data_IF_684999958192
#
_entry.id   IF_684999958192
#
_cell.length_a   1.000
_cell.length_b   1.000
_cell.length_c   1.000
_cell.angle_alpha   90.00
_cell.angle_beta   90.00
_cell.angle_gamma   90.00
#
_symmetry.space_group_name_H-M   'P 1'
#
loop_
_entity.id
_entity.type
_entity.pdbx_description
1 polymer ?
#
# COMPACT_ATOMS: atom_id res chain seq x y z
N UNK A 1 -7.37 7.39 21.10
CA UNK A 1 -6.48 7.96 22.01
C UNK A 1 -5.96 7.03 22.81
N UNK A 2 -7.00 5.94 23.84
CA UNK A 2 -5.97 4.81 24.85
C UNK A 2 -5.17 4.17 24.29
N UNK A 3 -5.23 3.86 23.28
CA UNK A 3 -4.12 2.70 22.82
C UNK A 3 -2.99 3.58 22.56
N UNK A 4 -2.88 4.60 22.47
CA UNK A 4 -1.42 5.58 21.99
C UNK A 4 -0.65 5.88 23.83
N UNK A 5 -1.96 6.01 24.42
CA UNK A 5 -1.69 6.19 25.68
C UNK A 5 -0.95 4.68 26.40
N UNK A 6 -1.52 3.77 26.46
CA UNK A 6 -1.03 2.38 26.76
C UNK A 6 0.53 2.09 26.51
N UNK A 7 0.63 2.29 24.99
CA UNK A 7 2.33 2.67 24.18
C UNK A 7 2.88 3.47 24.72
N UNK A 8 2.93 4.55 25.09
CA UNK A 8 3.40 5.37 25.70
C UNK A 8 3.78 4.83 27.00
N UNK A 9 2.68 4.20 27.67
CA UNK A 9 3.41 4.22 29.26
C UNK A 9 4.27 2.11 29.09
N UNK A 10 3.28 1.50 28.41
CA UNK A 10 5.05 0.33 28.17
C UNK A 10 6.25 0.31 28.01
N UNK A 11 6.46 1.42 26.88
CA UNK A 11 7.82 2.11 26.34
C UNK A 11 8.20 3.24 27.24
N UNK A 12 7.73 3.41 27.95
CA UNK A 12 8.17 5.16 28.49
C UNK A 12 9.95 5.05 29.19
N UNK A 13 10.47 3.69 29.57
CA UNK A 13 11.84 3.62 29.55
C UNK A 13 12.57 3.63 28.65
N UNK A 14 11.95 3.52 27.21
CA UNK A 14 12.76 3.77 25.91
C UNK A 14 12.75 4.95 25.37
N UNK A 15 11.88 5.77 25.71
CA UNK A 15 11.48 6.97 24.94
C UNK A 15 12.34 8.24 25.31
N UNK A 16 13.08 9.01 24.62
CA UNK A 16 13.04 10.12 25.55
C UNK A 16 12.21 11.22 24.89
N UNK A 17 11.17 11.64 26.01
CA UNK A 17 10.25 12.17 25.68
C UNK A 17 11.04 14.03 26.27
N UNK A 18 11.48 14.61 25.70
CA UNK A 18 12.34 15.70 25.62
C UNK A 18 12.16 16.73 26.92
N UNK A 19 11.74 16.13 28.18
CA UNK A 19 11.26 16.75 29.03
C UNK A 19 10.34 17.14 29.27
N UNK A 20 8.93 16.39 28.77
CA UNK A 20 7.64 16.13 28.75
C UNK A 20 7.10 15.26 29.29
N UNK A 21 6.18 15.16 29.79
CA UNK A 21 5.18 14.28 30.56
C UNK A 21 4.02 13.50 29.51
N UNK A 22 3.88 12.02 29.87
CA UNK A 22 3.24 11.57 28.49
C UNK A 22 1.75 12.23 28.97
N UNK A 23 1.39 12.62 29.86
CA UNK A 23 0.00 13.37 29.68
C UNK A 23 0.67 15.00 28.38
N UNK A 24 1.22 16.00 29.34
CA UNK A 24 1.17 16.51 28.30
C UNK A 24 1.71 16.16 26.96
N UNK A 25 2.43 14.80 26.20
CA UNK A 25 2.32 14.63 25.01
C UNK A 25 0.70 14.35 24.36
N UNK A 26 -0.03 13.32 25.42
CA UNK A 26 -1.36 13.13 24.65
C UNK A 26 -2.51 14.47 25.19
N UNK A 27 -1.79 15.35 25.11
CA UNK A 27 -2.40 16.48 25.16
C UNK A 27 -1.91 17.62 24.30
N UNK A 28 -1.01 17.45 23.86
CA UNK A 28 -0.44 17.90 22.47
C UNK A 28 -0.67 17.12 21.22
N UNK A 29 -1.10 15.88 21.67
CA UNK A 29 -1.39 14.88 20.66
C UNK A 29 -3.04 15.41 20.33
N UNK A 30 -3.42 15.37 21.09
CA UNK A 30 -5.06 15.64 21.07
C UNK A 30 -5.41 17.05 20.01
N UNK A 31 -4.56 18.14 20.81
CA UNK A 31 -4.47 19.51 20.08
C UNK A 31 -4.28 19.50 18.68
N UNK A 32 -3.42 18.55 18.37
CA UNK A 32 -2.99 18.64 16.79
C UNK A 32 -4.24 17.46 16.22
N UNK A 33 -5.29 16.55 16.78
CA UNK A 33 -6.48 15.98 16.14
C UNK A 33 -7.31 16.49 16.10
N UNK A 34 -7.31 17.95 16.85
CA UNK A 34 -8.57 19.23 17.02
C UNK A 34 -8.40 19.24 15.60
N UNK A 35 -7.59 20.19 15.30
CA UNK A 35 -7.14 20.65 13.60
C UNK A 35 -7.48 19.72 12.44
N UNK A 36 -8.48 19.44 12.20
CA UNK A 36 -9.18 18.54 11.16
C UNK A 36 -10.46 18.98 10.80
N UNK A 37 -10.54 20.69 10.57
CA UNK A 37 -11.34 21.30 9.76
C UNK A 37 -10.81 21.54 8.27
N UNK A 38 -12.01 21.17 7.01
CA UNK A 38 -11.80 21.01 5.63
C UNK A 38 -12.97 21.74 5.16
N UNK A 39 -12.79 22.45 3.78
CA UNK A 39 -13.93 23.16 3.43
C UNK A 39 -13.94 22.00 1.72
N UNK A 40 -15.63 22.11 1.65
CA UNK A 40 -16.17 21.50 0.24
C UNK A 40 -17.11 22.20 0.06
N UNK A 41 -17.46 21.83 -1.29
CA UNK A 41 -18.82 22.78 -1.88
C UNK A 41 -19.63 24.18 -0.97
N UNK A 42 -17.59 24.85 -0.62
CA UNK A 42 -18.02 26.37 -0.29
C UNK A 42 -18.25 26.00 1.37
N UNK A 43 -19.01 25.26 2.08
CA UNK A 43 -19.36 24.69 3.28
C UNK A 43 -17.90 24.35 4.04
N UNK A 44 -18.10 24.80 5.73
CA UNK A 44 -16.63 24.05 6.40
C UNK A 44 -17.20 22.52 7.19
N UNK A 45 -16.12 22.10 7.50
CA UNK A 45 -16.54 20.54 7.81
C UNK A 45 -15.65 20.36 8.69
N UNK A 46 -16.14 19.44 9.65
CA UNK A 46 -15.09 19.00 10.45
C UNK A 46 -15.67 17.19 11.10
N UNK A 47 -14.30 16.91 10.56
CA UNK A 47 -14.20 15.20 11.25
C UNK A 47 -14.17 14.93 12.32
N UNK A 48 -15.31 14.19 12.58
CA UNK A 48 -15.97 13.93 13.90
C UNK A 48 -15.43 12.44 14.55
N UNK A 49 -15.15 11.61 13.45
CA UNK A 49 -14.91 10.27 14.12
C UNK A 49 -13.51 9.82 12.76
N UNK A 50 -13.00 8.92 13.51
CA UNK A 50 -11.58 8.97 12.47
C UNK A 50 -10.37 9.87 12.83
N UNK A 51 -9.27 9.41 11.89
CA UNK A 51 -8.38 10.30 11.61
C UNK A 51 -8.16 10.58 10.76
N UNK A 52 -7.97 12.21 10.23
CA UNK A 52 -8.04 12.92 8.76
C UNK A 52 -6.93 12.68 8.19
N UNK A 53 -7.07 12.13 6.98
CA UNK A 53 -6.20 11.86 5.98
C UNK A 53 -5.58 13.30 5.45
N UNK A 54 -3.90 13.03 5.48
CA UNK A 54 -3.15 13.89 5.41
C UNK A 54 -2.93 15.29 6.41
N UNK A 55 -2.97 14.98 7.93
CA UNK A 55 -2.75 14.66 8.78
C UNK A 55 -1.14 14.30 9.53
N UNK A 56 0.02 14.72 9.83
CA UNK A 56 0.99 14.32 10.04
C UNK A 56 0.94 13.41 10.92
N UNK A 57 0.39 13.03 11.80
CA UNK A 57 0.29 12.13 13.34
C UNK A 57 -0.78 11.32 12.51
N UNK A 58 -1.84 11.21 11.61
CA UNK A 58 -2.32 10.14 11.62
C UNK A 58 -1.78 8.36 11.20
N UNK A 59 -0.81 8.69 10.55
CA UNK A 59 -0.15 7.67 10.43
C UNK A 59 0.44 6.91 11.46
N UNK A 60 1.29 6.97 11.98
CA UNK A 60 1.68 6.80 13.22
C UNK A 60 0.40 6.51 14.48
N UNK A 61 -0.15 7.21 14.45
CA UNK A 61 -1.76 7.13 15.35
C UNK A 61 -2.86 6.03 14.99
N UNK A 62 -2.58 5.83 13.62
CA UNK A 62 -3.34 4.38 12.81
C UNK A 62 -2.32 3.15 12.96
N UNK A 63 -1.18 3.09 13.16
CA UNK A 63 -0.21 1.93 13.24
C UNK A 63 -0.44 1.56 14.77
N UNK A 64 -0.65 2.60 15.93
CA UNK A 64 -0.43 2.44 17.15
C UNK A 64 -1.92 1.82 17.87
N UNK A 65 -3.00 2.29 17.05
CA UNK A 65 -4.25 1.75 17.22
C UNK A 65 -4.49 0.06 16.21
N UNK A 66 -3.90 0.15 15.04
CA UNK A 66 -3.70 -1.00 14.86
C UNK A 66 -3.25 -2.17 15.68
N UNK A 67 -2.06 -1.79 15.69
CA UNK A 67 -1.36 -2.69 16.67
C UNK A 67 -1.71 -3.35 18.23
N UNK A 68 -3.01 -2.66 18.86
CA UNK A 68 -3.86 -2.72 19.71
C UNK A 68 -4.84 -3.63 19.08
N UNK A 69 -5.31 -3.59 17.68
CA UNK A 69 -6.36 -4.32 17.16
C UNK A 69 -6.09 -5.86 17.29
N UNK A 70 -4.39 -6.03 16.30
CA UNK A 70 -3.42 -7.27 16.07
C UNK A 70 -3.52 -7.98 17.63
N UNK A 71 -3.01 -7.32 18.67
CA UNK A 71 -2.54 -8.21 19.69
C UNK A 71 -3.34 -9.77 19.61
N UNK A 72 -4.34 -9.95 19.63
CA UNK A 72 -5.62 -11.20 20.14
C UNK A 72 -5.15 -12.01 19.27
N UNK A 73 -4.61 -11.82 17.42
CA UNK A 73 -4.23 -12.52 16.73
C UNK A 73 -2.65 -12.70 17.03
N UNK A 74 -1.88 -12.05 17.07
CA UNK A 74 -0.51 -12.39 17.38
C UNK A 74 -0.28 -13.27 18.75
N UNK A 75 -1.10 -13.33 19.65
CA UNK A 75 -1.22 -14.09 20.68
C UNK A 75 -1.92 -15.37 20.49
N UNK A 76 -2.58 -15.89 19.32
CA UNK A 76 -2.78 -16.99 18.63
C UNK A 76 -1.69 -17.52 17.51
N UNK A 77 -0.36 -17.10 17.83
CA UNK A 77 0.97 -17.67 16.73
C UNK A 77 0.24 -18.21 15.27
N UNK A 78 -0.42 -17.03 14.53
CA UNK A 78 -0.44 -17.46 13.05
C UNK A 78 1.09 -18.46 12.75
N UNK A 79 0.93 -18.78 11.52
CA UNK A 79 2.35 -19.47 10.86
C UNK A 79 2.58 -17.84 10.04
N UNK A 80 2.31 -17.26 9.63
CA UNK A 80 2.37 -15.79 9.10
C UNK A 80 1.26 -14.51 9.76
N UNK A 81 2.24 -13.42 9.87
CA UNK A 81 1.50 -11.95 9.96
C UNK A 81 2.21 -11.07 9.14
N UNK A 82 1.69 -10.43 8.40
CA UNK A 82 2.35 -9.05 7.56
C UNK A 82 1.35 -8.23 7.54
N UNK A 83 1.54 -6.59 7.86
CA UNK A 83 0.85 -6.02 7.75
C UNK A 83 1.33 -4.58 6.80
N UNK A 84 0.69 -4.13 5.91
CA UNK A 84 1.47 -2.56 5.71
C UNK A 84 0.52 -1.75 5.59
N UNK A 85 0.42 -0.92 6.38
CA UNK A 85 -0.83 0.50 7.02
C UNK A 85 -1.80 -0.58 7.49
N UNK A 86 -3.34 -0.44 6.13
CA UNK A 86 -4.74 -1.18 6.47
C UNK A 86 -4.37 -2.61 6.00
N UNK A 87 -3.58 -2.68 4.94
CA UNK A 87 -3.75 -4.31 4.55
C UNK A 87 -2.88 -5.01 5.31
N UNK A 88 -3.48 -6.42 5.51
CA UNK A 88 -3.08 -7.51 5.78
C UNK A 88 -2.79 -9.14 5.24
N UNK A 89 -1.41 -9.83 5.40
CA UNK A 89 -1.81 -11.00 5.20
C UNK A 89 -1.14 -11.55 6.07
N UNK A 90 -2.23 -12.93 6.24
CA UNK A 90 -2.24 -13.92 7.54
C UNK A 90 -2.35 -15.21 6.83
N UNK A 91 -1.67 -15.86 7.17
CA UNK A 91 -1.59 -17.33 7.15
C UNK A 91 -1.73 -18.20 8.08
N UNK A 92 -2.69 -19.20 8.71
CA UNK A 92 -2.96 -20.07 9.59
C UNK A 92 -2.79 -21.41 9.13
N UNK A 93 -2.56 -22.11 10.81
CA UNK A 93 -2.68 -24.09 10.07
C UNK A 93 -3.99 -24.25 9.10
N UNK A 94 -5.20 -23.92 9.93
CA UNK A 94 -6.42 -24.39 9.10
C UNK A 94 -7.06 -23.17 8.75
N UNK A 95 -8.45 -23.73 8.13
CA UNK A 95 -9.33 -22.40 8.12
C UNK A 95 -10.22 -22.20 9.21
N UNK A 96 -10.08 -23.10 10.06
CA UNK A 96 -11.02 -22.93 11.33
C UNK A 96 -10.23 -21.70 11.86
N UNK A 97 -9.02 -21.72 12.23
CA UNK A 97 -7.88 -20.75 13.10
C UNK A 97 -7.82 -19.63 12.33
N UNK A 98 -8.15 -19.43 10.89
CA UNK A 98 -8.61 -18.61 10.24
C UNK A 98 -9.71 -17.91 10.43
N UNK A 99 -10.68 -18.58 10.39
CA UNK A 99 -12.32 -17.67 10.71
C UNK A 99 -12.14 -17.46 11.89
N UNK A 100 -11.48 -17.51 13.17
CA UNK A 100 -11.42 -17.30 14.32
C UNK A 100 -10.77 -16.49 14.31
N UNK A 101 -10.06 -15.91 13.86
CA UNK A 101 -8.86 -14.92 13.96
C UNK A 101 -9.82 -13.73 13.11
N UNK A 102 -10.44 -14.30 12.06
CA UNK A 102 -11.09 -12.88 11.55
C UNK A 102 -12.55 -12.55 12.10
N UNK A 103 -12.96 -13.58 12.93
CA UNK A 103 -13.64 -12.93 13.80
C UNK A 103 -13.13 -12.07 14.92
N UNK A 104 -12.28 -12.55 16.09
CA UNK A 104 -11.72 -11.88 16.42
C UNK A 104 -11.15 -10.68 16.29
N UNK A 105 -10.56 -9.92 15.22
CA UNK A 105 -10.29 -8.97 14.16
C UNK A 105 -11.36 -7.95 14.89
N UNK A 106 -12.46 -8.80 14.22
CA UNK A 106 -13.76 -7.49 13.42
C UNK A 106 -14.66 -7.08 15.15
N UNK A 107 -14.41 -8.07 16.64
CA UNK A 107 -14.96 -7.57 17.55
C UNK A 107 -14.08 -6.92 18.13
N UNK A 108 -12.85 -6.21 17.63
CA UNK A 108 -12.27 -5.58 18.80
C UNK A 108 -12.59 -4.01 18.72
N UNK A 109 -13.26 -3.56 17.65
CA UNK A 109 -13.49 -1.92 17.80
C UNK A 109 -14.65 -2.11 16.63
N UNK A 110 -15.68 -1.22 17.37
CA UNK A 110 -17.30 -0.97 17.03
C UNK A 110 -16.74 -0.49 15.26
N UNK A 111 -16.02 0.43 15.13
CA UNK A 111 -16.32 1.21 14.34
C UNK A 111 -15.04 1.17 13.22
N UNK A 112 -14.55 -0.08 12.99
CA UNK A 112 -13.70 -0.49 12.40
C UNK A 112 -14.09 -2.12 11.81
N UNK A 113 -14.67 -1.91 11.00
CA UNK A 113 -14.55 -3.29 10.03
C UNK A 113 -14.03 -3.77 9.02
N UNK A 114 -12.75 -5.22 9.12
CA UNK A 114 -12.01 -5.97 8.09
C UNK A 114 -12.77 -6.60 7.38
N UNK A 115 -12.21 -6.41 5.74
CA UNK A 115 -12.55 -7.03 5.03
C UNK A 115 -12.06 -8.33 4.90
N UNK A 116 -11.81 -9.64 4.38
CA UNK A 116 -11.14 -10.63 3.84
C UNK A 116 -11.33 -11.16 2.33
N UNK A 117 -10.26 -11.64 1.98
CA UNK A 117 -10.25 -11.59 0.60
C UNK A 117 -9.81 -13.05 0.68
N UNK A 118 -10.39 -14.15 -0.21
CA UNK A 118 -9.91 -15.36 -0.17
C UNK A 118 -8.92 -15.81 -1.44
N UNK A 119 -8.02 -17.11 -1.15
CA UNK A 119 -7.52 -17.09 -2.36
C UNK A 119 -8.30 -17.87 -4.07
N UNK A 120 -8.27 -16.80 -5.01
CA UNK A 120 -8.46 -17.53 -6.41
C UNK A 120 -7.93 -18.11 -7.02
N UNK A 121 -8.00 -19.35 -7.68
CA UNK A 121 -7.53 -20.41 -8.19
C UNK A 121 -5.67 -20.43 -7.16
N UNK A 122 -5.55 -20.60 -6.32
CA UNK A 122 -4.59 -20.43 -5.28
C UNK A 122 -3.84 -19.21 -4.95
N UNK A 123 -4.12 -18.77 -6.02
CA UNK A 123 -3.68 -16.82 -5.66
C UNK A 123 -4.45 -15.92 -5.20
N UNK A 124 -3.89 -15.24 -3.88
CA UNK A 124 -4.36 -14.16 -2.72
C UNK A 124 -3.41 -12.79 -3.78
N UNK A 125 -4.50 -11.83 -3.72
CA UNK A 125 -3.79 -10.51 -4.07
C UNK A 125 -3.51 -10.01 -3.04
N UNK A 126 -2.07 -9.13 -2.49
CA UNK A 126 -1.46 -8.67 -1.59
C UNK A 126 -0.44 -7.46 -2.34
N UNK A 127 -0.77 -6.22 -2.06
CA UNK A 127 -0.49 -4.76 -2.29
C UNK A 127 -0.28 -4.74 -3.82
N UNK A 128 0.79 -5.39 -4.44
CA UNK A 128 1.55 -4.89 -5.64
C UNK A 128 1.99 -6.56 -6.28
N UNK A 129 1.58 -7.48 -5.39
CA UNK A 129 1.64 -8.84 -5.57
C UNK A 129 0.40 -9.58 -5.32
N UNK A 130 0.60 -11.11 -6.10
CA UNK A 130 -0.32 -11.84 -6.19
C UNK A 130 0.51 -13.11 -5.47
N UNK A 131 0.16 -13.79 -4.82
CA UNK A 131 1.07 -14.72 -3.88
C UNK A 131 -0.09 -16.31 -3.89
N UNK A 132 1.10 -17.14 -3.95
CA UNK A 132 0.33 -18.29 -3.98
C UNK A 132 1.50 -19.01 -3.06
N UNK A 133 0.74 -20.31 -2.26
CA UNK A 133 1.19 -20.86 -1.38
C UNK A 133 1.31 -21.97 -1.95
N UNK A 134 2.38 -22.79 -1.96
CA UNK A 134 2.17 -24.14 -2.45
C UNK A 134 3.53 -25.17 -2.16
N UNK A 135 3.41 -26.17 -1.79
CA UNK A 135 4.49 -27.39 -0.77
C UNK A 135 5.28 -26.81 0.12
N UNK A 136 4.82 -25.59 1.02
CA UNK A 136 5.38 -25.12 1.84
C UNK A 136 6.20 -23.33 1.07
N UNK A 137 6.34 -23.38 -0.03
CA UNK A 137 6.72 -22.70 -0.39
C UNK A 137 5.63 -21.07 -0.93
N UNK A 138 6.22 -20.18 -1.21
CA UNK A 138 6.02 -19.15 -1.60
C UNK A 138 6.35 -18.57 -2.94
N UNK A 139 5.30 -18.46 -3.52
CA UNK A 139 5.28 -17.90 -5.20
C UNK A 139 4.48 -16.87 -5.32
N UNK A 140 5.15 -15.74 -5.63
CA UNK A 140 4.88 -14.24 -6.26
C UNK A 140 4.83 -14.01 -7.39
N UNK A 141 4.14 -13.42 -8.10
CA UNK A 141 3.83 -12.46 -9.41
C UNK A 141 3.72 -10.76 -9.13
N UNK A 142 3.78 -10.24 -10.11
CA UNK A 142 3.57 -8.59 -10.22
C UNK A 142 1.99 -9.25 -10.52
N UNK A 143 1.23 -8.02 -9.74
CA UNK A 143 -0.52 -7.91 -9.98
C UNK A 143 -0.60 -6.52 -9.83
N UNK A 144 -1.37 -6.08 -10.56
CA UNK A 144 -2.17 -5.00 -10.39
C UNK A 144 -4.45 -4.75 -10.18
N UNK A 145 -4.12 -4.18 -9.17
CA UNK A 145 -5.93 -4.37 -9.00
C UNK A 145 -6.22 -4.04 -10.58
N UNK A 146 -7.86 -4.42 -10.39
CA UNK A 146 -8.55 -4.57 -11.42
C UNK A 146 -8.77 -3.07 -11.70
N UNK A 147 -9.28 -2.60 -10.35
CA UNK A 147 -9.41 -0.75 -10.21
C UNK A 147 -8.60 -0.01 -11.13
N UNK A 148 -7.11 -0.42 -10.91
CA UNK A 148 -6.33 -0.02 -11.80
C UNK A 148 -5.83 0.49 -13.31
N UNK A 149 -6.31 1.62 -13.65
CA UNK A 149 -6.54 2.16 -15.15
C UNK A 149 -4.74 2.17 -16.02
N UNK A 150 -3.89 1.47 -15.12
CA UNK A 150 -2.69 1.11 -15.34
C UNK A 150 -2.22 2.77 -16.36
N UNK A 151 -2.30 3.74 -16.01
CA UNK A 151 -1.75 4.58 -16.34
C UNK A 151 -0.30 5.02 -15.52
N UNK A 152 0.45 5.40 -16.13
CA UNK A 152 1.85 5.90 -15.89
C UNK A 152 2.24 7.18 -17.03
N UNK A 153 3.11 8.02 -16.36
CA UNK A 153 4.02 9.23 -17.69
C UNK A 153 3.81 9.01 -19.00
N UNK A 154 2.54 9.46 -19.47
CA UNK A 154 2.72 9.13 -20.72
C UNK A 154 3.97 9.66 -21.66
N UNK A 155 3.87 8.54 -22.50
CA UNK A 155 5.36 9.09 -23.46
C UNK A 155 5.73 10.55 -24.29
N UNK A 156 4.47 11.12 -24.85
CA UNK A 156 4.45 12.08 -24.79
C UNK A 156 3.81 13.24 -23.70
N UNK A 157 4.17 12.96 -23.14
CA UNK A 157 3.53 13.94 -22.00
C UNK A 157 5.27 14.96 -21.92
N UNK A 158 4.73 16.36 -21.35
CA UNK A 158 5.91 17.32 -21.25
C UNK A 158 6.81 17.16 -19.93
N UNK A 159 7.13 15.82 -19.37
CA UNK A 159 7.93 15.59 -18.70
C UNK A 159 9.10 15.83 -19.00
N UNK A 160 10.12 15.36 -18.42
CA UNK A 160 11.73 15.49 -19.05
C UNK A 160 12.00 13.62 -19.26
N UNK A 161 12.72 14.03 -20.14
CA UNK A 161 12.91 12.57 -20.84
C UNK A 161 13.39 11.35 -19.53
N UNK A 162 14.17 12.16 -18.79
CA UNK A 162 14.97 11.08 -17.60
C UNK A 162 13.89 11.01 -16.92
N UNK A 163 12.95 11.11 -16.34
CA UNK A 163 11.77 10.59 -15.67
C UNK A 163 10.60 9.73 -16.23
N UNK A 164 11.04 9.93 -17.36
CA UNK A 164 9.89 9.05 -18.48
C UNK A 164 10.22 7.48 -18.03
N UNK A 165 11.62 7.27 -18.56
CA UNK A 165 12.84 6.36 -18.74
C UNK A 165 12.65 6.39 -17.09
N UNK A 166 13.01 6.89 -16.38
CA UNK A 166 13.06 6.03 -14.73
C UNK A 166 11.93 5.29 -14.40
N UNK A 167 11.06 6.17 -14.57
CA UNK A 167 9.43 5.43 -14.35
C UNK A 167 9.16 3.98 -14.85
N UNK A 168 9.28 4.19 -16.49
CA UNK A 168 9.29 2.60 -16.92
C UNK A 168 10.64 1.60 -16.62
N UNK A 169 11.89 1.86 -16.78
CA UNK A 169 13.02 1.19 -15.82
C UNK A 169 12.46 0.87 -14.30
N UNK A 170 11.98 1.57 -13.84
CA UNK A 170 11.62 1.27 -12.22
C UNK A 170 10.12 -0.30 -12.38
N UNK A 171 8.97 -0.01 -13.55
CA UNK A 171 7.69 -0.49 -13.46
C UNK A 171 8.29 -1.98 -13.77
N UNK A 172 8.90 -2.27 -14.76
CA UNK A 172 9.73 -3.35 -15.58
C UNK A 172 11.06 -4.32 -14.54
N UNK A 173 11.59 -3.66 -13.54
CA UNK A 173 12.37 -3.77 -12.16
C UNK A 173 11.56 -4.30 -11.27
N UNK A 174 10.84 -3.34 -10.83
CA UNK A 174 9.66 -4.02 -9.86
C UNK A 174 9.10 -5.44 -10.09
N UNK A 175 8.40 -5.57 -11.66
CA UNK A 175 7.66 -6.57 -12.03
C UNK A 175 8.60 -8.04 -12.15
N UNK A 176 9.82 -7.89 -12.11
CA UNK A 176 10.58 -8.86 -12.26
C UNK A 176 11.13 -9.28 -11.02
N UNK A 177 11.48 -8.29 -10.14
CA UNK A 177 12.04 -8.65 -8.75
C UNK A 177 10.75 -8.97 -7.74
N UNK A 178 9.50 -8.84 -7.97
CA UNK A 178 8.91 -9.31 -6.99
C UNK A 178 8.36 -10.52 -7.38
N UNK A 179 8.69 -11.08 -8.46
CA UNK A 179 8.25 -12.75 -9.36
C UNK A 179 9.15 -13.75 -9.08
N UNK A 180 8.54 -14.69 -8.64
CA UNK A 180 9.65 -15.50 -7.80
C UNK A 180 10.69 -16.57 -9.33
N UNK A 181 9.90 -17.42 -9.93
CA UNK A 181 10.23 -18.11 -10.77
C UNK A 181 10.39 -17.44 -12.58
N UNK A 182 11.04 -18.22 -13.41
CA UNK A 182 11.55 -17.52 -15.07
C UNK A 182 9.98 -17.09 -15.49
N UNK A 183 9.38 -17.98 -15.21
CA UNK A 183 7.77 -18.22 -16.06
C UNK A 183 7.07 -17.08 -15.29
N UNK A 184 6.70 -16.75 -14.09
CA UNK A 184 6.31 -15.63 -13.30
C UNK A 184 6.65 -14.61 -13.46
N UNK A 185 8.19 -14.51 -13.76
CA UNK A 185 8.80 -13.28 -14.10
C UNK A 185 8.74 -12.83 -15.47
N UNK A 186 8.32 -13.92 -16.67
CA UNK A 186 8.18 -13.80 -17.51
C UNK A 186 6.36 -13.00 -18.27
N UNK A 187 5.80 -13.55 -17.48
CA UNK A 187 4.07 -13.54 -17.76
C UNK A 187 4.07 -12.16 -17.07
N UNK A 188 4.91 -11.52 -15.99
CA UNK A 188 5.28 -10.15 -15.00
C UNK A 188 5.63 -9.19 -16.01
N UNK A 189 6.88 -9.52 -16.69
CA UNK A 189 7.32 -8.55 -17.70
C UNK A 189 6.18 -8.49 -19.02
N UNK A 190 5.64 -9.38 -19.17
CA UNK A 190 4.57 -9.42 -20.47
C UNK A 190 3.48 -8.08 -20.36
N UNK A 191 2.95 -8.33 -19.01
CA UNK A 191 2.14 -7.36 -18.33
C UNK A 191 2.42 -5.94 -17.98
N UNK A 192 4.17 -5.93 -17.42
CA UNK A 192 4.67 -4.26 -17.74
C UNK A 192 4.59 -4.15 -19.19
N UNK A 193 5.09 -4.57 -20.24
CA UNK A 193 5.37 -4.15 -21.41
C UNK A 193 4.00 -3.42 -22.09
N UNK A 194 2.78 -4.53 -21.93
CA UNK A 194 1.44 -3.81 -22.19
C UNK A 194 1.04 -3.10 -21.54
N UNK A 195 1.30 -2.69 -20.52
CA UNK A 195 1.00 -1.45 -19.78
C UNK A 195 1.87 -0.36 -20.37
N UNK A 196 3.41 -0.61 -21.05
CA UNK A 196 4.12 0.51 -21.23
C UNK A 196 3.49 0.79 -22.73
N UNK A 197 3.37 0.16 -23.64
CA UNK A 197 2.72 0.33 -24.81
C UNK A 197 1.30 1.33 -24.46
N UNK A 198 0.32 1.04 -24.15
CA UNK A 198 -1.05 1.43 -23.76
C UNK A 198 -0.55 2.73 -23.20
N UNK A 199 0.46 3.41 -22.69
CA UNK A 199 0.81 4.71 -22.16
C UNK A 199 2.13 5.48 -23.03
N UNK A 200 2.33 4.56 -24.96
CA UNK A 200 2.64 5.70 -25.75
C UNK A 200 4.41 5.10 -25.41
N UNK A 201 4.95 4.01 -24.81
CA UNK A 201 6.05 3.71 -25.43
C UNK A 201 6.37 2.83 -26.25
N UNK A 202 7.73 2.32 -26.75
CA UNK A 202 8.12 1.76 -28.23
C UNK A 202 8.19 -0.06 -26.72
N UNK A 203 7.21 -0.80 -27.86
CA UNK A 203 7.30 -2.32 -27.58
C UNK A 203 9.14 -2.59 -27.43
N UNK A 204 9.19 -3.17 -26.26
CA UNK A 204 10.41 -3.66 -26.15
C UNK A 204 10.88 -4.91 -26.37
N UNK A 205 10.21 -5.92 -26.80
CA UNK A 205 9.99 -7.15 -27.54
C UNK A 205 10.71 -6.29 -29.61
N UNK A 206 9.91 -4.94 -29.62
CA UNK A 206 10.61 -4.83 -31.52
C UNK A 206 12.44 -4.23 -31.04
N UNK A 207 12.66 -4.96 -32.01
CA UNK A 207 13.91 -4.99 -32.61
C UNK A 207 14.15 -3.33 -32.61
N UNK A 208 15.64 -2.93 -32.15
CA UNK A 208 15.69 -1.58 -31.78
C UNK A 208 15.80 -0.87 -33.37
N UNK A 209 15.51 -1.14 -34.54
CA UNK A 209 16.22 -0.60 -35.72
C UNK A 209 14.39 0.02 -35.88
N UNK A 210 13.50 -0.56 -35.85
CA UNK A 210 12.42 -0.46 -35.91
C UNK A 210 10.98 0.53 -34.74
N UNK A 211 11.84 1.07 -33.94
CA UNK A 211 11.20 1.45 -32.47
C UNK A 211 10.92 2.64 -33.51
N UNK A 212 9.53 3.38 -33.16
CA UNK A 212 8.93 4.78 -33.43
C UNK A 212 10.11 5.93 -33.05
N UNK A 213 10.57 7.07 -33.48
CA UNK A 213 10.88 7.62 -33.43
C UNK A 213 10.22 8.44 -32.28
N UNK A 214 10.53 9.04 -31.64
CA UNK A 214 9.95 10.22 -30.79
C UNK A 214 10.00 11.06 -31.72
N UNK A 215 9.07 11.53 -32.42
CA UNK A 215 8.97 12.89 -33.40
C UNK A 215 8.24 13.89 -32.12
N UNK A 216 9.29 14.77 -31.76
CA UNK A 216 8.93 16.06 -31.19
C UNK A 216 8.17 16.51 -32.08
N UNK A 217 7.05 16.82 -31.92
CA UNK A 217 6.45 17.92 -32.40
C UNK A 217 6.36 19.49 -31.53
N UNK A 218 7.47 19.73 -31.88
CA UNK A 218 7.68 21.26 -31.21
C UNK A 218 5.92 21.90 -31.60
N UNK A 219 5.95 22.64 -30.77
CA UNK A 219 5.01 23.58 -31.06
C UNK A 219 4.91 24.93 -32.14
N UNK A 220 4.84 24.97 -33.43
CA UNK A 220 4.86 25.36 -34.55
C UNK A 220 4.53 26.98 -33.64
N UNK A 221 5.56 27.98 -33.46
CA UNK A 221 5.73 28.94 -33.21
C UNK A 221 5.32 29.79 -34.81
N UNK A 222 3.77 30.45 -34.47
CA UNK A 222 3.30 31.53 -34.78
C UNK A 222 3.37 32.57 -34.42
N UNK A 223 4.64 33.53 -34.69
CA UNK A 223 4.27 34.87 -34.38
C UNK A 223 2.87 35.52 -34.04
#
# INVERSE_FOLDING_TARGET
MQAVHEILEEHQGQLNFYGLSIAQVMTLTNECLQCNVFKWSNSYYKQVSGLAMGQRLAPVLAIAFMSKIETPILERKPLLYCRYIDDCFIVCATQEEMDLCFDLLNNQAENIKLTREKPTGRWLPYLNVQVSLARGKFHTRWYRKPSSKNIIVHFRSAHPSQTKKAVVKNMFRTATMVSSNSDLKSESWQLANRIAIENGYPDRNMPRGIRPSAVVSGPAREY
#
